data_IF_037657334924
#
_entry.id   IF_037657334924
#
_cell.length_a   1.000
_cell.length_b   1.000
_cell.length_c   1.000
_cell.angle_alpha   90.00
_cell.angle_beta   90.00
_cell.angle_gamma   90.00
#
_symmetry.space_group_name_H-M   'P 1'
#
loop_
_entity.id
_entity.type
_entity.pdbx_description
1 polymer ?
#
# COMPACT_ATOMS: atom_id res chain seq x y z
N UNK A 1 48.78 48.22 60.11
CA UNK A 1 47.47 47.47 60.46
C UNK A 1 46.79 47.72 59.55
N UNK A 2 45.56 46.74 59.71
CA UNK A 2 44.55 46.42 58.62
C UNK A 2 43.60 47.67 58.73
N UNK A 3 43.13 48.14 57.65
CA UNK A 3 41.70 48.88 57.47
C UNK A 3 41.25 48.17 56.41
N UNK A 4 40.04 47.22 56.87
CA UNK A 4 38.87 46.60 55.86
C UNK A 4 37.97 47.64 55.88
N UNK A 5 37.12 47.97 54.59
CA UNK A 5 35.59 48.31 54.58
C UNK A 5 35.44 49.63 53.78
N UNK A 6 35.22 48.76 51.98
CA UNK A 6 34.27 49.62 51.13
C UNK A 6 34.01 48.42 50.59
N UNK A 7 33.87 47.24 50.75
CA UNK A 7 32.81 46.07 50.33
C UNK A 7 31.48 45.83 50.38
N UNK A 8 31.18 46.54 51.08
CA UNK A 8 29.48 46.28 52.04
C UNK A 8 28.34 46.99 51.01
N UNK A 9 28.92 48.22 50.29
CA UNK A 9 28.23 49.26 49.44
C UNK A 9 27.61 48.07 48.54
N UNK A 10 28.75 47.63 47.63
CA UNK A 10 28.72 46.88 46.20
C UNK A 10 27.62 45.56 46.27
N UNK A 11 27.76 44.96 47.63
CA UNK A 11 27.41 43.58 47.75
C UNK A 11 26.07 43.47 48.18
N UNK A 12 26.01 45.01 48.57
CA UNK A 12 23.92 45.51 49.14
C UNK A 12 23.55 45.50 47.91
N UNK A 13 24.03 46.44 46.83
CA UNK A 13 23.04 46.72 45.30
C UNK A 13 23.65 45.09 44.55
N UNK A 14 24.20 44.37 44.35
CA UNK A 14 24.15 43.27 44.02
C UNK A 14 22.81 42.32 44.29
N UNK A 15 22.93 42.18 45.81
CA UNK A 15 21.68 41.23 46.17
C UNK A 15 20.56 41.99 45.45
N UNK A 16 20.09 43.33 46.15
CA UNK A 16 18.70 44.29 45.77
C UNK A 16 18.76 43.83 44.39
N UNK A 17 19.54 44.42 43.20
CA UNK A 17 19.36 43.48 41.55
C UNK A 17 19.05 42.72 41.23
N UNK A 18 19.59 41.19 42.12
CA UNK A 18 19.41 40.33 42.21
C UNK A 18 17.75 39.87 42.72
N UNK A 19 17.51 40.38 43.92
CA UNK A 19 15.98 40.20 44.29
C UNK A 19 15.01 40.72 44.02
N UNK A 20 15.33 42.16 42.48
CA UNK A 20 14.17 42.47 41.96
C UNK A 20 13.87 41.50 40.40
N UNK A 21 15.29 41.35 39.92
CA UNK A 21 15.30 40.71 39.23
C UNK A 21 14.33 39.20 39.34
N UNK A 22 15.10 38.21 40.48
CA UNK A 22 14.10 37.08 40.47
C UNK A 22 12.95 37.40 41.16
N UNK A 23 12.36 38.39 41.61
CA UNK A 23 10.71 39.36 41.65
C UNK A 23 10.21 39.29 40.54
N UNK A 24 10.96 39.77 39.60
CA UNK A 24 10.35 39.97 38.33
C UNK A 24 10.20 38.72 37.04
N UNK A 25 11.02 37.83 37.59
CA UNK A 25 11.21 36.10 36.28
C UNK A 25 10.23 35.66 37.30
N UNK A 26 10.02 35.81 38.98
CA UNK A 26 9.03 34.92 39.46
C UNK A 26 7.76 35.21 39.25
N UNK A 27 7.58 36.44 39.32
CA UNK A 27 6.03 36.63 38.44
C UNK A 27 5.73 36.90 37.57
N UNK A 28 6.47 37.09 36.24
CA UNK A 28 6.53 36.62 35.14
C UNK A 28 6.06 35.06 34.89
N UNK A 29 7.00 34.16 35.49
CA UNK A 29 6.50 32.92 35.14
C UNK A 29 5.17 32.46 35.91
N UNK A 30 4.89 32.85 37.15
CA UNK A 30 3.44 33.10 37.51
C UNK A 30 2.11 33.14 36.63
N UNK A 31 2.79 34.35 36.13
CA UNK A 31 1.58 35.47 35.57
C UNK A 31 1.58 34.49 34.06
N UNK A 32 2.75 34.05 33.49
CA UNK A 32 3.15 33.40 32.05
C UNK A 32 2.41 32.07 32.26
N UNK A 33 2.91 31.30 33.53
CA UNK A 33 2.49 30.07 33.47
C UNK A 33 0.74 29.95 33.44
N UNK A 34 0.11 30.89 34.43
CA UNK A 34 -1.04 30.91 34.65
C UNK A 34 -1.99 31.46 33.15
N UNK A 35 -0.89 32.45 32.32
CA UNK A 35 -1.67 32.11 31.22
C UNK A 35 -2.18 31.25 30.32
N UNK A 36 -0.73 30.68 30.46
CA UNK A 36 -0.28 29.36 29.20
C UNK A 36 -1.63 28.44 30.08
N UNK A 37 -2.07 28.40 31.01
CA UNK A 37 -2.90 27.06 31.83
C UNK A 37 -4.08 27.41 31.57
N UNK A 38 -4.67 28.94 32.12
CA UNK A 38 -5.26 29.30 31.16
C UNK A 38 -6.11 29.84 29.74
N UNK A 39 -4.95 29.59 28.62
CA UNK A 39 -5.33 29.43 27.45
C UNK A 39 -5.14 28.08 27.10
N UNK A 40 -4.78 26.87 27.72
CA UNK A 40 -4.88 25.32 27.47
C UNK A 40 -6.58 24.66 28.04
N UNK A 41 -6.58 25.65 29.14
CA UNK A 41 -8.43 25.30 29.76
C UNK A 41 -9.21 25.89 28.29
N UNK A 42 -8.78 27.00 28.08
CA UNK A 42 -9.93 27.84 27.40
C UNK A 42 -9.79 27.07 25.89
N UNK A 43 -8.71 26.32 25.71
CA UNK A 43 -8.41 25.51 24.46
C UNK A 43 -9.36 24.17 24.08
N UNK A 44 -8.94 23.87 25.40
CA UNK A 44 -9.79 22.41 26.05
C UNK A 44 -11.67 22.84 26.15
N UNK A 45 -12.02 23.78 26.80
CA UNK A 45 -13.21 24.44 26.69
C UNK A 45 -14.13 24.98 25.14
N UNK A 46 -13.26 24.94 24.26
CA UNK A 46 -13.21 25.31 22.89
C UNK A 46 -13.37 23.65 22.17
N UNK A 47 -12.73 23.07 22.51
CA UNK A 47 -12.67 21.99 21.91
C UNK A 47 -13.75 20.77 22.31
N UNK A 48 -14.10 21.28 23.61
CA UNK A 48 -15.52 20.63 24.15
C UNK A 48 -16.84 20.94 23.91
N UNK A 49 -16.53 22.63 23.79
CA UNK A 49 -18.08 23.13 23.16
C UNK A 49 -17.94 23.04 21.79
N UNK A 50 -16.83 22.93 20.76
CA UNK A 50 -16.69 22.72 19.51
C UNK A 50 -17.60 21.22 19.29
N UNK A 51 -17.37 19.97 19.97
CA UNK A 51 -17.74 19.03 20.09
C UNK A 51 -19.35 18.58 20.30
N UNK A 52 -19.68 19.67 21.65
CA UNK A 52 -20.79 19.48 22.00
C UNK A 52 -22.33 20.47 21.28
N UNK A 53 -21.52 21.59 20.63
CA UNK A 53 -22.19 22.70 19.58
C UNK A 53 -22.36 21.56 18.33
N UNK A 54 -21.75 21.01 17.95
CA UNK A 54 -21.74 19.55 17.01
C UNK A 54 -22.87 18.84 17.01
N UNK A 55 -22.86 18.28 18.11
CA UNK A 55 -24.15 17.44 18.50
C UNK A 55 -25.44 17.98 19.05
N UNK A 56 -25.23 18.95 19.46
CA UNK A 56 -26.95 19.91 19.51
C UNK A 56 -27.57 20.00 17.91
N UNK A 57 -26.20 20.95 17.08
CA UNK A 57 -27.12 21.19 16.00
C UNK A 57 -27.63 20.35 15.01
N UNK A 58 -27.70 18.39 15.51
CA UNK A 58 -27.89 17.47 14.42
C UNK A 58 -29.45 17.65 15.56
N UNK A 59 -29.94 17.78 16.44
CA UNK A 59 -31.14 17.09 17.20
C UNK A 59 -32.32 18.27 16.80
N UNK A 60 -32.03 19.38 16.71
CA UNK A 60 -32.76 20.29 16.33
C UNK A 60 -33.35 20.58 14.58
N UNK A 61 -32.82 20.52 13.97
CA UNK A 61 -32.79 20.50 12.27
C UNK A 61 -33.86 19.79 11.59
N UNK A 62 -34.95 19.20 12.09
CA UNK A 62 -35.67 18.35 11.86
C UNK A 62 -37.28 19.31 11.44
N UNK A 63 -37.20 20.53 11.12
CA UNK A 63 -38.49 21.20 11.33
C UNK A 63 -38.03 22.66 10.51
N UNK A 64 -37.53 22.96 9.50
CA UNK A 64 -38.15 24.21 8.35
C UNK A 64 -37.78 23.07 6.97
N UNK A 65 -38.67 23.97 5.95
CA UNK A 65 -38.16 23.88 4.51
C UNK A 65 -37.69 25.10 3.84
N UNK A 66 -37.06 24.93 3.31
CA UNK A 66 -36.38 25.50 1.68
C UNK A 66 -35.75 26.75 1.69
N UNK A 67 -34.78 27.08 1.42
CA UNK A 67 -34.52 28.26 0.63
C UNK A 67 -33.05 27.94 0.71
N UNK A 68 -32.10 28.60 -0.72
CA UNK A 68 -31.13 28.47 -1.33
C UNK A 68 -29.57 28.84 -0.63
N UNK A 69 -28.73 28.16 -0.65
CA UNK A 69 -27.35 28.86 -0.40
C UNK A 69 -26.45 26.90 -0.94
N UNK A 70 -25.04 27.67 -1.66
CA UNK A 70 -24.00 26.98 -1.93
C UNK A 70 -23.09 26.20 -0.81
N UNK A 71 -22.90 24.95 -1.27
CA UNK A 71 -21.87 24.66 -0.21
C UNK A 71 -21.43 23.17 -0.74
N UNK A 72 -20.10 22.79 -0.39
CA UNK A 72 -19.51 21.73 -1.23
C UNK A 72 -19.92 20.64 -1.26
N UNK A 73 -20.20 19.83 -2.27
CA UNK A 73 -20.69 18.73 -2.02
C UNK A 73 -20.23 17.72 -0.95
N UNK A 74 -21.84 17.31 0.08
CA UNK A 74 -21.55 16.71 1.33
C UNK A 74 -21.18 15.28 0.50
N UNK A 75 -20.62 14.42 0.85
CA UNK A 75 -20.32 13.13 0.83
C UNK A 75 -21.40 12.38 0.82
N UNK A 76 -21.44 10.97 0.11
CA UNK A 76 -23.19 9.91 0.24
C UNK A 76 -23.49 10.17 1.15
N UNK A 77 -24.55 11.11 1.31
CA UNK A 77 -25.55 10.72 2.76
C UNK A 77 -26.77 9.07 2.39
N UNK A 78 -25.42 7.95 3.65
CA UNK A 78 -26.11 7.07 3.95
C UNK A 78 -26.92 7.10 4.72
N UNK A 79 -28.12 6.45 4.11
CA UNK A 79 -29.23 6.73 4.87
C UNK A 79 -29.95 5.33 5.18
N UNK A 80 -29.31 4.93 6.19
CA UNK A 80 -29.58 3.70 6.98
C UNK A 80 -28.94 3.41 8.10
N UNK A 81 -29.19 2.85 8.87
CA UNK A 81 -28.54 1.98 10.19
C UNK A 81 -27.73 1.05 9.19
N UNK A 82 -26.34 1.32 9.57
CA UNK A 82 -25.58 0.56 9.13
C UNK A 82 -26.09 -1.16 9.56
N UNK A 83 -25.96 -2.20 8.15
CA UNK A 83 -26.30 -2.98 8.93
C UNK A 83 -24.83 -3.99 9.31
N UNK A 84 -25.36 -5.01 9.82
CA UNK A 84 -24.03 -6.40 10.28
C UNK A 84 -23.55 -6.53 9.22
N UNK A 85 -24.53 -6.90 7.86
CA UNK A 85 -23.53 -7.74 6.91
C UNK A 85 -23.07 -6.45 6.16
N UNK A 86 -23.60 -4.91 6.00
CA UNK A 86 -22.56 -4.00 5.35
C UNK A 86 -21.17 -3.98 6.39
N UNK A 87 -21.52 -3.82 7.89
CA UNK A 87 -20.01 -3.84 8.83
C UNK A 87 -18.75 -5.18 8.36
N UNK A 88 -19.74 -6.27 8.08
CA UNK A 88 -18.65 -7.38 8.08
C UNK A 88 -17.99 -7.02 6.44
N UNK A 89 -18.66 -6.61 5.10
CA UNK A 89 -18.39 -6.66 4.04
C UNK A 89 -16.96 -4.89 4.20
N UNK A 90 -17.38 -4.02 4.76
CA UNK A 90 -16.68 -3.03 5.18
C UNK A 90 -15.81 -3.54 5.52
N UNK A 91 -15.39 -4.23 6.98
CA UNK A 91 -14.24 -4.79 7.51
C UNK A 91 -13.21 -6.04 6.43
N UNK A 92 -14.18 -6.77 5.66
CA UNK A 92 -13.22 -7.67 4.90
C UNK A 92 -11.83 -6.53 3.46
N UNK A 93 -13.10 -5.51 3.20
CA UNK A 93 -12.62 -4.56 2.32
C UNK A 93 -11.54 -3.59 2.71
N UNK A 94 -11.62 -3.19 3.67
CA UNK A 94 -10.78 -2.43 4.90
C UNK A 94 -9.33 -3.15 5.20
N UNK A 95 -9.72 -4.50 5.39
CA UNK A 95 -8.38 -5.15 5.83
C UNK A 95 -7.82 -5.57 4.39
N UNK A 96 -8.29 -5.80 3.63
CA UNK A 96 -7.55 -6.34 2.31
C UNK A 96 -6.91 -4.51 1.69
N UNK A 97 -7.42 -3.92 1.45
CA UNK A 97 -6.97 -2.47 0.73
C UNK A 97 -6.04 -1.98 2.09
N UNK A 98 -6.13 -1.85 3.32
CA UNK A 98 -4.59 -1.72 3.90
C UNK A 98 -3.22 -2.50 3.29
N UNK A 99 -3.96 -3.99 3.78
CA UNK A 99 -2.67 -4.91 3.11
C UNK A 99 -2.49 -4.75 1.91
N UNK A 100 -2.74 -4.17 0.51
CA UNK A 100 -2.39 -3.31 -0.33
C UNK A 100 -2.07 -2.40 0.02
N UNK A 101 -2.41 -1.67 0.10
CA UNK A 101 -1.36 -0.10 0.87
C UNK A 101 -0.30 -0.19 1.19
N UNK A 102 -0.19 -0.87 1.78
CA UNK A 102 1.29 -1.50 3.22
C UNK A 102 2.13 -1.78 2.33
N UNK A 103 2.21 -3.03 1.01
CA UNK A 103 3.30 -3.55 -0.02
C UNK A 103 3.44 -2.37 -1.13
N UNK A 104 2.09 -1.84 -1.14
CA UNK A 104 2.19 -0.80 -2.60
C UNK A 104 3.11 0.37 -2.27
N UNK A 105 3.28 0.40 -0.86
CA UNK A 105 3.81 1.60 0.05
C UNK A 105 2.84 2.94 -0.26
N UNK A 106 2.56 3.35 -1.29
CA UNK A 106 1.46 4.61 -1.56
C UNK A 106 0.41 4.04 -3.00
N UNK A 107 -0.49 4.82 -2.54
CA UNK A 107 -1.93 4.60 -3.59
C UNK A 107 -2.34 5.50 -4.41
N UNK A 108 -1.76 5.17 -5.69
CA UNK A 108 -2.61 6.74 -6.31
C UNK A 108 -3.84 7.17 -6.56
N UNK A 109 -3.72 8.17 -7.21
CA UNK A 109 -5.67 8.58 -7.45
C UNK A 109 -6.18 7.92 -8.00
N UNK A 110 -7.18 6.92 -7.89
CA UNK A 110 -7.55 6.54 -9.32
C UNK A 110 -7.63 7.68 -10.44
N UNK A 111 -7.39 6.92 -11.65
CA UNK A 111 -7.36 7.55 -12.74
C UNK A 111 -9.08 7.37 -13.09
N UNK A 112 -9.41 8.37 -13.57
CA UNK A 112 -10.93 9.09 -14.02
C UNK A 112 -10.84 8.26 -15.77
N UNK A 113 -10.04 8.02 -16.31
CA UNK A 113 -9.81 7.43 -18.23
C UNK A 113 -10.70 6.92 -17.86
N UNK A 114 -11.25 6.98 -19.22
CA UNK A 114 -12.60 6.31 -20.01
C UNK A 114 -12.12 5.23 -20.97
N UNK A 115 -10.88 5.18 -21.63
CA UNK A 115 -10.17 4.36 -21.85
C UNK A 115 -9.93 2.72 -21.90
N UNK A 116 -10.84 2.22 -22.08
CA UNK A 116 -10.66 0.31 -22.15
C UNK A 116 -9.45 -0.13 -22.61
N UNK A 117 -8.76 0.45 -23.76
CA UNK A 117 -7.61 -0.26 -24.24
C UNK A 117 -6.60 -0.17 -23.32
N UNK A 118 -6.75 0.83 -22.44
CA UNK A 118 -5.37 1.21 -20.84
C UNK A 118 -5.87 0.25 -20.02
N UNK A 119 -6.79 -0.63 -20.00
CA UNK A 119 -7.26 -1.34 -18.80
C UNK A 119 -6.92 -2.69 -19.58
N UNK A 120 -7.54 -2.93 -20.61
CA UNK A 120 -7.30 -4.63 -21.10
C UNK A 120 -5.49 -4.80 -21.25
N UNK A 121 -4.62 -3.19 -21.29
CA UNK A 121 -3.64 -2.97 -21.92
C UNK A 121 -2.71 -3.17 -20.63
N UNK A 122 -3.30 -3.06 -19.99
CA UNK A 122 -2.59 -3.55 -18.17
C UNK A 122 -2.99 -4.71 -18.23
N UNK A 123 -4.23 -5.01 -18.28
CA UNK A 123 -4.63 -6.44 -17.34
C UNK A 123 -4.03 -7.63 -18.55
N UNK A 124 -3.57 -7.40 -19.99
CA UNK A 124 -2.93 -8.61 -20.64
C UNK A 124 -1.38 -8.99 -20.04
N UNK A 125 -0.86 -7.74 -19.34
CA UNK A 125 0.58 -7.91 -18.64
C UNK A 125 0.06 -8.62 -17.25
N UNK A 126 1.12 -10.19 -17.54
CA UNK A 126 0.99 -10.96 -16.43
C UNK A 126 1.84 -10.67 -15.35
N UNK A 127 2.11 -10.86 -14.44
CA UNK A 127 3.64 -9.91 -13.79
C UNK A 127 4.30 -11.95 -13.31
N UNK A 128 5.29 -11.81 -13.25
CA UNK A 128 6.16 -13.16 -13.51
C UNK A 128 7.23 -13.02 -12.18
N UNK A 129 7.45 -13.86 -11.87
CA UNK A 129 8.06 -14.41 -10.51
C UNK A 129 9.54 -13.96 -10.42
N UNK A 130 10.10 -13.83 -11.76
CA UNK A 130 11.29 -13.04 -11.47
C UNK A 130 11.42 -11.77 -11.71
N UNK A 131 9.87 -11.06 -11.27
CA UNK A 131 10.05 -9.59 -11.78
C UNK A 131 10.80 -9.09 -10.18
N UNK A 132 11.42 -8.09 -9.71
CA UNK A 132 11.76 -7.16 -8.47
C UNK A 132 10.37 -6.79 -7.90
N UNK A 133 10.66 -6.55 -6.44
CA UNK A 133 9.75 -6.25 -6.14
C UNK A 133 9.12 -4.60 -6.65
N UNK A 134 9.81 -3.93 -7.14
CA UNK A 134 9.76 -2.44 -7.60
C UNK A 134 8.67 -2.79 -8.81
N UNK A 135 9.18 -3.18 -9.53
CA UNK A 135 8.32 -3.29 -11.09
C UNK A 135 7.28 -4.42 -10.73
N UNK A 136 7.09 -4.79 -9.52
CA UNK A 136 5.56 -5.49 -9.01
C UNK A 136 4.83 -4.48 -8.74
N UNK A 137 5.49 -3.65 -7.43
CA UNK A 137 5.25 -1.81 -6.81
C UNK A 137 4.31 -1.11 -8.43
N UNK A 138 5.22 -1.05 -8.94
CA UNK A 138 4.87 -0.30 -10.13
C UNK A 138 3.31 -0.90 -11.47
N UNK A 139 3.21 -2.11 -10.99
CA UNK A 139 2.39 -2.80 -11.92
C UNK A 139 0.93 -2.50 -11.35
N UNK A 140 1.04 -2.68 -9.70
CA UNK A 140 -0.01 -3.09 -8.78
C UNK A 140 -0.38 -1.40 -8.65
N UNK A 141 0.38 -0.73 -8.60
CA UNK A 141 -0.36 1.07 -8.59
C UNK A 141 -1.28 1.35 -9.99
N UNK A 142 -0.43 0.69 -11.31
CA UNK A 142 -1.08 0.80 -12.36
C UNK A 142 -2.41 0.58 -12.14
N UNK A 143 -2.57 -0.64 -11.91
CA UNK A 143 -4.23 -1.81 -11.35
C UNK A 143 -4.85 -0.72 -10.26
N UNK A 144 -4.00 -0.28 -9.31
CA UNK A 144 -5.05 0.34 -8.33
C UNK A 144 -5.51 1.31 -9.36
N UNK A 145 -4.21 2.41 -9.69
CA UNK A 145 -4.95 3.70 -10.57
C UNK A 145 -6.40 3.38 -11.23
N UNK A 146 -6.95 2.11 -12.36
CA UNK A 146 -7.31 1.74 -12.99
C UNK A 146 -8.71 0.84 -12.23
N UNK A 147 -8.80 0.92 -10.74
CA UNK A 147 -10.16 0.45 -10.21
C UNK A 147 -11.37 0.86 -10.92
N UNK A 148 -11.62 2.33 -10.51
CA UNK A 148 -12.21 3.44 -11.24
C UNK A 148 -12.76 2.74 -12.61
N UNK A 149 -11.89 3.07 -13.39
CA UNK A 149 -12.35 2.27 -14.73
C UNK A 149 -13.06 1.35 -14.78
N UNK A 150 -12.45 0.00 -14.37
CA UNK A 150 -12.71 -1.20 -14.08
C UNK A 150 -14.02 -1.61 -13.60
N UNK A 151 -14.55 -0.75 -12.77
CA UNK A 151 -15.78 -0.71 -12.22
C UNK A 151 -17.07 -0.13 -13.07
N UNK A 152 -16.66 0.58 -13.77
CA UNK A 152 -17.67 0.98 -15.24
C UNK A 152 -17.57 -0.28 -16.07
N UNK A 153 -16.42 -1.09 -16.54
CA UNK A 153 -16.69 -2.13 -17.22
C UNK A 153 -17.15 -2.98 -17.16
N UNK A 154 -16.96 -2.98 -16.15
CA UNK A 154 -17.80 -4.56 -15.56
C UNK A 154 -15.68 -5.99 -15.10
N UNK A 155 -14.96 -5.11 -14.97
CA UNK A 155 -14.33 -5.92 -14.76
C UNK A 155 -13.25 -5.59 -13.36
N UNK A 156 -13.88 -5.36 -12.60
CA UNK A 156 -13.49 -5.18 -11.25
C UNK A 156 -12.92 -6.31 -10.74
N UNK A 157 -13.27 -7.12 -10.12
CA UNK A 157 -13.08 -8.30 -9.96
C UNK A 157 -12.09 -9.11 -10.55
N UNK A 158 -11.84 -9.24 -11.84
CA UNK A 158 -10.45 -9.24 -12.54
C UNK A 158 -9.29 -8.18 -12.16
N UNK A 159 -9.72 -7.27 -12.08
CA UNK A 159 -8.51 -6.16 -11.45
C UNK A 159 -8.03 -6.22 -9.61
N UNK A 160 -9.09 -7.10 -9.15
CA UNK A 160 -8.54 -6.78 -7.69
C UNK A 160 -8.16 -8.59 -7.73
N UNK A 161 -8.41 -9.59 -8.22
CA UNK A 161 -7.96 -10.62 -8.23
C UNK A 161 -6.40 -10.91 -8.64
N UNK A 162 -6.12 -9.49 -9.70
CA UNK A 162 -4.71 -9.55 -10.48
C UNK A 162 -4.26 -8.37 -9.36
N UNK A 163 -4.80 -7.76 -8.53
CA UNK A 163 -4.11 -6.61 -7.59
C UNK A 163 -3.84 -7.84 -6.19
N UNK A 164 -4.76 -9.03 -6.20
CA UNK A 164 -4.30 -9.60 -4.68
C UNK A 164 -2.85 -10.48 -5.18
N UNK A 165 -2.98 -10.93 -6.81
CA UNK A 165 -1.76 -11.71 -6.92
C UNK A 165 -0.77 -11.08 -7.27
N UNK A 166 -0.16 -9.70 -7.45
CA UNK A 166 0.68 -8.95 -7.44
C UNK A 166 1.29 -8.89 -5.95
N UNK A 167 0.82 -8.12 -4.73
CA UNK A 167 0.52 -7.69 -3.64
C UNK A 167 1.21 -9.16 -3.08
N UNK A 168 0.12 -10.28 -2.84
CA UNK A 168 0.52 -11.64 -2.34
C UNK A 168 2.11 -12.24 -3.14
N UNK A 169 2.77 -11.92 -4.43
CA UNK A 169 4.18 -11.90 -4.86
C UNK A 169 5.09 -11.20 -4.33
N UNK A 170 4.64 -9.45 -4.21
CA UNK A 170 5.74 -8.70 -2.75
C UNK A 170 5.81 -9.03 -1.78
N UNK A 171 4.45 -9.66 -1.00
CA UNK A 171 5.02 -10.60 0.44
C UNK A 171 5.97 -11.90 0.00
N UNK A 172 5.73 -12.53 -0.45
CA UNK A 172 6.46 -13.50 -0.68
C UNK A 172 8.11 -12.70 -1.10
N UNK A 173 8.23 -11.70 -2.02
CA UNK A 173 9.72 -11.32 -2.49
C UNK A 173 10.35 -10.69 -1.21
N UNK A 174 9.71 -10.20 -0.56
CA UNK A 174 10.15 -9.22 0.51
C UNK A 174 10.22 -9.78 2.60
N UNK A 175 9.59 -11.04 2.26
CA UNK A 175 8.93 -11.84 3.83
C UNK A 175 8.71 -10.25 4.69
N UNK A 176 7.78 -9.55 4.41
CA UNK A 176 8.10 -8.64 5.41
C UNK A 176 6.12 -8.80 5.37
N UNK A 177 6.40 -9.04 6.86
CA UNK A 177 4.81 -9.05 7.62
C UNK A 177 4.34 -8.24 7.44
N UNK A 178 3.05 -8.51 6.93
CA UNK A 178 1.43 -7.29 7.22
C UNK A 178 0.95 -7.46 8.76
N UNK A 179 0.84 -6.17 9.11
CA UNK A 179 0.14 -5.72 10.57
C UNK A 179 -1.20 -5.14 10.23
N UNK A 180 -1.80 -6.78 10.88
CA UNK A 180 -3.48 -6.41 10.24
C UNK A 180 -4.00 -5.50 10.96
N UNK A 181 -3.91 -5.10 12.45
CA UNK A 181 -4.36 -3.93 13.40
C UNK A 181 -4.12 -2.53 11.93
N UNK A 182 -4.04 -2.32 11.05
CA UNK A 182 -3.44 -1.19 9.89
C UNK A 182 -4.85 -1.88 9.39
N UNK A 183 -6.12 -3.02 9.16
CA UNK A 183 -6.84 -2.63 8.73
C UNK A 183 -8.38 -2.33 9.52
N UNK A 184 -7.89 -2.11 11.02
CA UNK A 184 -8.94 -2.19 11.24
C UNK A 184 -9.38 0.20 11.51
N UNK A 185 -9.78 0.51 10.71
CA UNK A 185 -9.45 1.66 10.38
C UNK A 185 -11.32 2.40 10.87
N UNK A 186 -11.94 2.04 10.48
CA UNK A 186 -13.29 2.57 10.64
C UNK A 186 -14.07 2.56 11.65
N UNK A 187 -13.58 3.43 12.34
CA UNK A 187 -14.53 4.17 13.69
C UNK A 187 -16.00 4.03 13.76
N UNK A 188 -16.64 4.17 12.22
CA UNK A 188 -18.50 4.47 12.29
C UNK A 188 -18.80 2.38 13.12
N UNK A 189 -17.41 1.58 12.57
CA UNK A 189 -17.91 0.28 12.85
C UNK A 189 -17.19 0.05 14.10
N UNK A 190 -16.39 0.33 14.35
CA UNK A 190 -15.94 -0.24 15.67
C UNK A 190 -15.82 0.46 16.92
N UNK A 191 -16.43 1.69 17.30
CA UNK A 191 -17.19 2.36 18.13
C UNK A 191 -19.16 2.65 17.92
N UNK A 192 -18.99 1.37 16.56
CA UNK A 192 -20.66 1.37 16.67
C UNK A 192 -21.65 1.13 17.78
N UNK A 193 -23.08 1.70 18.74
CA UNK A 193 -23.48 1.66 19.82
C UNK A 193 -23.76 -0.06 19.72
N UNK A 194 -24.53 -0.48 18.66
CA UNK A 194 -24.98 -2.21 18.52
C UNK A 194 -23.49 -3.08 18.75
N UNK A 195 -23.46 -3.76 19.47
CA UNK A 195 -22.89 -4.71 19.30
C UNK A 195 -22.54 -5.93 18.17
N UNK A 196 -23.73 -6.30 18.28
CA UNK A 196 -23.68 -7.26 16.61
C UNK A 196 -22.89 -6.80 14.96
N UNK A 197 -23.21 -5.07 15.45
CA UNK A 197 -22.83 -4.46 14.17
C UNK A 197 -20.94 -4.64 14.22
N UNK A 198 -20.43 -4.24 15.28
CA UNK A 198 -19.16 -4.28 15.85
C UNK A 198 -18.42 -5.33 15.92
N UNK A 199 -19.15 -6.31 16.17
CA UNK A 199 -18.57 -7.62 16.17
C UNK A 199 -18.32 -8.43 14.67
N UNK A 200 -19.74 -8.00 13.85
CA UNK A 200 -19.41 -8.39 12.47
C UNK A 200 -18.77 -7.30 11.38
N UNK A 201 -18.02 -6.31 12.00
CA UNK A 201 -17.19 -5.63 11.31
C UNK A 201 -15.65 -6.16 11.67
N UNK A 202 -15.42 -6.70 13.04
CA UNK A 202 -13.78 -7.67 13.00
C UNK A 202 -13.97 -9.04 12.80
N UNK A 203 -15.03 -9.59 12.33
CA UNK A 203 -15.51 -10.95 11.89
C UNK A 203 -14.98 -10.36 10.25
N UNK A 204 -15.65 -9.47 9.68
CA UNK A 204 -15.31 -8.98 8.20
C UNK A 204 -13.57 -9.17 8.39
N UNK A 205 -12.61 -8.38 8.83
CA UNK A 205 -11.56 -7.90 9.09
C UNK A 205 -10.84 -9.64 9.38
N UNK A 206 -11.52 -10.24 10.10
CA UNK A 206 -10.48 -11.41 10.16
C UNK A 206 -10.94 -12.51 8.99
N UNK A 207 -11.73 -12.39 8.34
CA UNK A 207 -12.53 -13.34 6.68
C UNK A 207 -11.29 -12.80 5.71
N UNK A 208 -11.16 -11.22 6.16
CA UNK A 208 -10.11 -10.53 4.85
C UNK A 208 -8.52 -10.58 5.29
N UNK A 209 -8.23 -11.23 6.44
CA UNK A 209 -6.83 -11.99 6.84
C UNK A 209 -6.76 -13.64 6.32
N UNK A 210 -8.32 -14.19 6.39
CA UNK A 210 -8.12 -15.49 5.61
C UNK A 210 -7.90 -15.23 4.07
N UNK A 211 -8.67 -14.28 3.29
CA UNK A 211 -8.30 -14.01 2.03
C UNK A 211 -7.07 -13.11 1.54
N UNK A 212 -6.20 -13.05 2.59
CA UNK A 212 -5.12 -12.65 2.78
C UNK A 212 -4.17 -13.54 2.29
N UNK A 213 -4.04 -14.79 3.39
CA UNK A 213 -3.09 -16.11 3.12
C UNK A 213 -3.58 -16.41 2.22
N UNK A 214 -4.77 -16.82 2.03
CA UNK A 214 -5.38 -17.58 0.80
C UNK A 214 -4.07 -17.19 -0.17
N UNK A 215 -4.53 -16.09 -0.72
CA UNK A 215 -3.64 -15.51 -1.66
C UNK A 215 -2.78 -15.42 -2.18
N UNK A 216 -1.53 -15.25 -0.96
CA UNK A 216 -0.31 -15.93 -0.46
C UNK A 216 0.33 -17.20 -1.05
N UNK A 217 -0.56 -17.79 -0.49
CA UNK A 217 -0.46 -19.38 -0.56
C UNK A 217 -0.53 -19.78 -1.95
N UNK A 218 -1.68 -19.39 -2.71
CA UNK A 218 -2.01 -19.44 -3.77
C UNK A 218 -0.33 -18.88 -4.86
N UNK A 219 -0.27 -17.96 -4.48
CA UNK A 219 0.96 -17.10 -5.36
C UNK A 219 2.21 -17.54 -5.37
N UNK A 220 2.30 -18.44 -3.94
CA UNK A 220 3.39 -19.30 -3.63
C UNK A 220 3.09 -20.69 -4.57
N UNK A 221 2.32 -21.33 -4.73
CA UNK A 221 1.88 -22.50 -5.33
C UNK A 221 2.10 -22.41 -7.01
N UNK A 222 1.74 -21.14 -7.18
CA UNK A 222 1.82 -20.70 -8.83
C UNK A 222 3.47 -20.47 -9.06
N UNK A 223 3.96 -20.18 -7.93
CA UNK A 223 5.60 -19.57 -8.62
C UNK A 223 6.19 -20.79 -8.77
N UNK A 224 6.19 -22.12 -7.73
CA UNK A 224 6.71 -23.30 -7.88
C UNK A 224 6.24 -23.62 -9.24
N UNK A 225 5.04 -23.56 -9.97
CA UNK A 225 4.70 -24.87 -11.11
C UNK A 225 4.99 -23.61 -12.20
N UNK A 226 5.73 -22.38 -11.75
CA UNK A 226 6.00 -21.38 -13.14
C UNK A 226 7.17 -22.10 -13.32
N UNK A 227 8.21 -21.96 -11.84
CA UNK A 227 9.48 -22.06 -12.19
C UNK A 227 9.55 -23.69 -13.05
N UNK A 228 8.54 -24.71 -12.58
CA UNK A 228 8.54 -26.34 -12.96
C UNK A 228 8.52 -26.58 -14.44
N UNK A 229 8.06 -25.30 -14.96
CA UNK A 229 7.75 -25.22 -16.18
C UNK A 229 8.47 -24.33 -17.18
N UNK A 230 9.47 -23.45 -16.78
CA UNK A 230 10.81 -23.24 -17.30
C UNK A 230 11.72 -23.67 -17.15
N UNK A 231 12.09 -25.05 -15.87
CA UNK A 231 13.12 -25.52 -15.90
C UNK A 231 12.50 -27.02 -16.80
N UNK A 232 11.55 -27.52 -17.28
CA UNK A 232 11.36 -28.13 -18.75
C UNK A 232 11.25 -27.66 -19.85
N UNK A 233 11.00 -26.57 -19.90
CA UNK A 233 11.32 -25.61 -20.73
C UNK A 233 12.60 -25.27 -21.45
N UNK A 234 13.47 -24.79 -20.66
CA UNK A 234 14.93 -24.94 -20.79
C UNK A 234 15.25 -26.24 -21.20
N UNK A 235 14.95 -27.74 -20.78
CA UNK A 235 15.44 -28.89 -20.78
C UNK A 235 14.86 -29.24 -22.00
N UNK A 236 14.06 -28.82 -22.75
CA UNK A 236 14.06 -29.28 -24.00
C UNK A 236 13.90 -28.54 -24.97
N UNK A 237 14.70 -27.04 -24.40
CA UNK A 237 15.59 -26.42 -25.41
C UNK A 237 16.51 -26.78 -25.70
N UNK A 238 17.31 -27.25 -24.57
CA UNK A 238 18.84 -28.10 -24.32
C UNK A 238 18.74 -29.10 -25.41
N UNK A 239 17.35 -30.09 -24.85
CA UNK A 239 17.60 -31.22 -25.95
C UNK A 239 17.59 -31.28 -27.66
N UNK A 240 16.67 -29.96 -28.02
CA UNK A 240 16.46 -29.70 -29.32
C UNK A 240 17.79 -28.94 -29.70
N UNK A 241 19.02 -28.25 -29.51
CA UNK A 241 19.57 -27.60 -29.64
C UNK A 241 20.80 -28.82 -29.82
N UNK A 242 20.98 -29.85 -28.81
CA UNK A 242 21.67 -31.25 -28.85
C UNK A 242 21.23 -31.95 -30.37
N UNK A 243 19.79 -32.00 -30.01
CA UNK A 243 19.70 -32.99 -31.28
C UNK A 243 19.88 -32.28 -32.70
N UNK A 244 19.65 -31.07 -32.82
CA UNK A 244 20.03 -30.03 -33.94
C UNK A 244 21.80 -30.04 -34.32
N UNK A 245 22.78 -30.03 -32.98
CA UNK A 245 23.74 -30.35 -33.11
C UNK A 245 24.18 -31.90 -33.73
N UNK A 246 23.51 -32.73 -33.41
CA UNK A 246 24.09 -34.15 -33.58
C UNK A 246 23.80 -34.31 -35.31
N UNK A 247 22.66 -33.52 -35.73
CA UNK A 247 21.98 -33.81 -36.69
C UNK A 247 22.92 -32.79 -37.96
N UNK A 248 23.72 -31.60 -37.50
CA UNK A 248 25.20 -30.95 -38.46
C UNK A 248 26.24 -31.92 -38.62
N UNK A 249 26.68 -33.08 -37.33
CA UNK A 249 27.41 -34.05 -36.92
C UNK A 249 27.44 -34.89 -37.72
N UNK A 250 26.33 -35.35 -38.07
CA UNK A 250 26.30 -36.75 -38.81
C UNK A 250 25.90 -36.50 -40.24
N UNK A 251 25.56 -34.91 -40.83
CA UNK A 251 25.15 -34.41 -42.26
C UNK A 251 26.53 -33.54 -42.52
N UNK A 252 27.57 -33.94 -41.95
CA UNK A 252 29.01 -33.60 -42.17
C UNK A 252 28.99 -33.92 -43.95
N UNK A 253 29.70 -32.80 -44.97
CA UNK A 253 29.47 -32.95 -46.29
C UNK A 253 30.63 -34.28 -46.51
N UNK A 254 29.82 -35.26 -47.22
CA UNK A 254 30.67 -36.49 -47.77
C UNK A 254 30.88 -35.73 -48.91
N UNK A 255 31.59 -34.81 -49.10
CA UNK A 255 31.79 -34.35 -50.80
C UNK A 255 33.35 -34.48 -50.71
N UNK A 256 34.73 -34.34 -49.44
CA UNK A 256 35.85 -34.87 -49.37
C UNK A 256 35.84 -36.06 -49.51
N UNK A 257 35.10 -37.32 -49.05
CA UNK A 257 35.27 -38.47 -49.39
C UNK A 257 34.86 -39.22 -50.72
N UNK A 258 33.70 -38.44 -51.21
CA UNK A 258 32.90 -38.88 -52.68
C UNK A 258 33.86 -38.28 -53.17
N UNK A 259 34.12 -36.92 -53.39
CA UNK A 259 34.71 -36.26 -54.63
C UNK A 259 36.34 -36.90 -54.74
N UNK A 260 37.01 -37.42 -53.30
CA UNK A 260 38.34 -38.07 -53.49
C UNK A 260 38.02 -39.64 -54.73
N UNK A 261 36.65 -40.28 -53.80
CA UNK A 261 36.70 -41.63 -54.60
C UNK A 261 36.54 -41.37 -56.06
N UNK A 262 36.29 -39.91 -56.80
CA UNK A 262 35.75 -39.62 -57.90
C UNK A 262 37.06 -39.40 -58.56
N UNK A 263 37.90 -38.89 -57.86
CA UNK A 263 39.30 -38.25 -57.99
C UNK A 263 40.45 -39.82 -58.27
N UNK A 264 40.26 -40.56 -57.51
CA UNK A 264 40.88 -41.79 -57.84
C UNK A 264 40.22 -42.97 -58.38
N UNK A 265 39.18 -42.51 -58.89
CA UNK A 265 38.54 -43.52 -60.02
C UNK A 265 39.29 -42.50 -61.21
N UNK A 266 38.95 -41.29 -61.46
CA UNK A 266 39.57 -40.31 -62.61
C UNK A 266 41.41 -40.50 -63.15
N UNK A 267 41.98 -40.80 -61.79
CA UNK A 267 43.26 -41.12 -61.74
C UNK A 267 43.91 -42.47 -62.34
N UNK A 268 42.97 -43.21 -61.67
CA UNK A 268 43.24 -44.97 -62.11
C UNK A 268 42.98 -45.13 -63.80
N UNK A 269 42.08 -44.22 -63.74
CA UNK A 269 41.32 -44.09 -65.95
C UNK A 269 42.81 -43.67 -66.72
N UNK A 270 43.45 -42.94 -66.18
CA UNK A 270 44.73 -42.33 -66.92
C UNK A 270 45.75 -42.85 -66.81
N UNK A 271 46.06 -44.03 -66.45
CA UNK A 271 47.15 -44.99 -65.93
C UNK A 271 46.77 -46.31 -66.78
N UNK A 272 45.85 -46.65 -67.47
CA UNK A 272 45.35 -47.64 -68.21
C UNK A 272 45.60 -47.51 -69.42
#
# INVERSE_FOLDING_TARGET
MKNTGSSSGATVWVVLIAVVVFFGLFRFLLLGGAALLGLALAGLLVWLSAGFITSRTRATRQTAPDDDADGPPAGPRWSGQPSAEEARAAGASNMRTAWISWHLRSLPRPEESRDARLLTGTLSVVPQADWDADRLRQHGRALWSLRGSARRHGLIDQVDARLDRVVAMISDATDEEFDTSLGQVNDQYLYHPDRAVRAAYLEGGALGVEHIMDAVTAARAQAREDAATRAAAESLAKQRTAALRALRETRRPTEDRDARAAWEEEARKLEE
#
